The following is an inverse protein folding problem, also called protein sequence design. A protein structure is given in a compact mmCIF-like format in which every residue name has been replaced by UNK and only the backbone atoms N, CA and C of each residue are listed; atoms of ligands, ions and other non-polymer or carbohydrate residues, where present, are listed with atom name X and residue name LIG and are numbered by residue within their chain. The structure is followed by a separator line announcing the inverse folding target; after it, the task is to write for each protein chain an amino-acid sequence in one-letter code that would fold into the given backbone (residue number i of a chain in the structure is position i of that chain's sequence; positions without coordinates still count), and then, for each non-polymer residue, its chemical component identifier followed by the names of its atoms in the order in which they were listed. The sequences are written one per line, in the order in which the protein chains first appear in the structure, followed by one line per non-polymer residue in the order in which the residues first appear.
data_IF_928466635308
#
_entry.id   IF_928466635308
#
_cell.length_a   1.000
_cell.length_b   1.000
_cell.length_c   1.000
_cell.angle_alpha   90.00
_cell.angle_beta   90.00
_cell.angle_gamma   90.00
#
_symmetry.space_group_name_H-M   'P 1'
#
loop_
_entity.id
_entity.type
_entity.pdbx_description
1 polymer ?
#
# COMPACT_ATOMS: atom_id res chain seq x y z
N UNK A 1 14.07 -13.91 -25.62
CA UNK A 1 15.03 -14.20 -24.37
C UNK A 1 14.15 -15.20 -23.76
N UNK A 2 14.77 -16.72 -23.62
CA UNK A 2 14.41 -17.57 -23.01
C UNK A 2 13.75 -17.86 -22.06
N UNK A 3 12.62 -18.05 -21.17
CA UNK A 3 11.85 -17.96 -20.18
C UNK A 3 13.09 -18.41 -18.91
N UNK A 4 13.78 -19.41 -19.05
CA UNK A 4 14.83 -19.52 -18.30
C UNK A 4 15.48 -18.69 -18.14
N UNK A 5 16.15 -18.14 -19.04
CA UNK A 5 17.27 -17.25 -18.71
C UNK A 5 16.84 -15.89 -17.71
N UNK A 6 15.18 -15.61 -18.44
CA UNK A 6 14.93 -14.34 -17.50
C UNK A 6 15.10 -14.40 -16.17
N UNK A 7 14.13 -15.89 -15.44
CA UNK A 7 13.93 -16.31 -14.29
C UNK A 7 15.07 -16.45 -13.49
N UNK A 8 16.32 -17.21 -14.47
CA UNK A 8 17.47 -17.13 -13.83
C UNK A 8 18.18 -15.28 -13.21
N UNK A 9 17.86 -14.66 -14.14
CA UNK A 9 18.36 -13.37 -14.22
C UNK A 9 17.53 -12.71 -13.15
N UNK A 10 16.38 -12.69 -12.81
CA UNK A 10 15.60 -11.92 -11.88
C UNK A 10 16.17 -13.14 -10.58
N UNK A 11 16.27 -14.05 -10.41
CA UNK A 11 16.70 -14.64 -9.00
C UNK A 11 18.30 -14.35 -8.83
N UNK A 12 18.89 -13.98 -9.42
CA UNK A 12 20.34 -13.56 -9.07
C UNK A 12 20.54 -11.76 -8.66
N UNK A 13 19.64 -11.08 -9.80
CA UNK A 13 19.34 -9.82 -8.89
C UNK A 13 18.73 -9.48 -7.62
N UNK A 14 17.72 -10.61 -7.36
CA UNK A 14 17.02 -10.57 -6.01
C UNK A 14 18.22 -10.53 -5.27
N UNK A 15 18.90 -12.06 -5.18
CA UNK A 15 19.84 -12.59 -4.12
C UNK A 15 20.82 -11.26 -4.17
N UNK A 16 21.41 -10.90 -5.21
CA UNK A 16 22.57 -9.84 -5.15
C UNK A 16 22.13 -8.78 -4.33
N UNK A 17 20.64 -8.24 -4.41
CA UNK A 17 20.22 -6.75 -3.99
C UNK A 17 19.51 -6.93 -2.29
N UNK A 18 19.40 -8.20 -1.91
CA UNK A 18 18.93 -8.50 -0.71
C UNK A 18 20.28 -8.78 -0.01
N UNK A 19 21.16 -9.43 -0.74
CA UNK A 19 22.53 -9.40 0.28
C UNK A 19 23.37 -8.33 0.49
N UNK A 20 23.89 -7.94 -0.25
CA UNK A 20 24.43 -6.36 -0.92
C UNK A 20 23.48 -5.46 0.39
N UNK A 21 21.87 -5.02 0.41
CA UNK A 21 21.30 -4.03 1.11
C UNK A 21 21.47 -4.60 2.53
N UNK A 22 20.67 -6.46 2.57
CA UNK A 22 21.33 -6.82 4.39
C UNK A 22 22.40 -6.45 4.85
N UNK A 23 23.88 -6.18 3.80
CA UNK A 23 25.08 -6.33 4.76
C UNK A 23 25.50 -4.94 4.70
N UNK A 24 24.94 -3.93 4.57
CA UNK A 24 24.80 -2.62 4.70
C UNK A 24 24.78 -2.32 6.35
N UNK A 25 24.33 -2.97 6.94
CA UNK A 25 23.87 -2.68 8.79
C UNK A 25 25.28 -3.61 9.49
N UNK A 26 26.17 -4.48 8.42
CA UNK A 26 26.97 -5.38 9.08
C UNK A 26 28.52 -4.23 9.16
N UNK A 27 28.25 -3.53 7.72
CA UNK A 27 29.42 -2.81 7.12
C UNK A 27 29.90 -1.65 8.02
N UNK A 28 28.95 -1.14 8.75
CA UNK A 28 28.44 -0.24 9.14
C UNK A 28 28.58 -0.15 10.88
N UNK A 29 29.04 0.12 11.87
CA UNK A 29 29.25 0.48 13.10
C UNK A 29 28.42 0.58 13.60
N UNK A 30 26.76 0.74 13.54
CA UNK A 30 25.76 1.83 13.56
C UNK A 30 25.59 1.67 15.06
N UNK A 31 25.16 2.44 15.55
CA UNK A 31 24.53 2.94 16.93
C UNK A 31 23.45 2.24 17.50
N UNK A 32 22.86 1.85 18.85
CA UNK A 32 21.33 1.46 19.14
C UNK A 32 20.39 2.38 18.33
N UNK A 33 20.77 3.42 18.32
CA UNK A 33 19.49 4.29 17.96
C UNK A 33 19.62 4.53 16.81
N UNK A 34 20.55 4.14 15.54
CA UNK A 34 20.49 3.85 14.27
C UNK A 34 20.01 2.52 13.93
N UNK A 35 19.99 1.70 15.06
CA UNK A 35 19.53 -0.08 14.68
C UNK A 35 18.17 0.57 14.71
N UNK A 36 17.64 0.94 16.06
CA UNK A 36 16.01 1.31 16.55
C UNK A 36 15.38 1.77 15.41
N UNK A 37 16.37 3.19 14.39
CA UNK A 37 15.67 3.81 13.31
C UNK A 37 15.50 2.51 12.11
N UNK A 38 16.39 2.49 11.74
CA UNK A 38 16.02 0.79 10.59
C UNK A 38 15.33 0.11 11.15
N UNK A 39 15.02 -0.42 12.15
CA UNK A 39 14.12 -1.36 12.40
C UNK A 39 12.85 -0.85 12.30
N UNK A 40 12.35 0.67 12.52
CA UNK A 40 11.11 1.13 12.44
C UNK A 40 10.71 1.15 11.39
N UNK A 41 11.93 1.91 10.24
CA UNK A 41 11.35 2.03 9.17
C UNK A 41 10.83 1.10 8.65
N UNK A 42 11.70 -0.04 8.63
CA UNK A 42 11.41 -1.53 7.65
C UNK A 42 9.89 -1.86 8.39
N UNK A 43 9.77 -2.48 9.53
CA UNK A 43 8.77 -2.53 10.03
C UNK A 43 7.38 -1.41 9.63
N UNK A 44 7.59 -0.86 9.53
CA UNK A 44 6.74 0.74 9.00
C UNK A 44 6.18 0.40 7.50
N UNK A 45 6.94 0.30 6.76
CA UNK A 45 6.98 0.24 5.10
C UNK A 45 6.37 -1.25 5.01
N UNK A 46 7.47 -2.55 5.98
CA UNK A 46 6.83 -3.68 5.63
C UNK A 46 5.27 -3.74 5.75
N UNK A 47 5.03 -3.22 6.77
CA UNK A 47 3.26 -3.29 7.12
C UNK A 47 2.59 -2.56 6.34
N UNK A 48 2.98 -1.39 5.96
CA UNK A 48 1.94 -0.27 4.75
C UNK A 48 2.31 -1.11 3.39
N UNK A 49 2.89 -1.54 2.86
CA UNK A 49 2.90 -2.24 1.55
C UNK A 49 2.27 -3.73 1.79
N UNK A 50 2.38 -4.39 3.06
CA UNK A 50 1.43 -5.88 2.87
C UNK A 50 0.41 -5.54 3.68
N UNK A 51 -0.23 -4.75 4.12
CA UNK A 51 -1.56 -4.65 4.74
C UNK A 51 -2.31 -3.69 2.99
N UNK A 52 -1.60 -3.24 2.51
CA UNK A 52 -2.44 -2.59 1.36
C UNK A 52 -2.36 -3.80 0.17
N UNK A 53 -1.64 -4.51 0.68
CA UNK A 53 -1.59 -5.98 -0.55
C UNK A 53 -3.07 -6.70 0.06
N UNK A 54 -2.89 -6.75 0.96
CA UNK A 54 -3.89 -8.10 1.98
C UNK A 54 -5.57 -7.79 1.89
N UNK A 55 -5.55 -6.34 1.51
CA UNK A 55 -6.99 -5.73 2.15
C UNK A 55 -7.56 -5.83 0.78
N UNK A 56 -7.13 -5.16 -0.17
CA UNK A 56 -7.86 -5.23 -1.84
C UNK A 56 -7.97 -6.91 -1.84
N UNK A 57 -7.01 -7.35 -2.16
CA UNK A 57 -6.73 -8.74 -2.64
C UNK A 57 -7.71 -9.92 -1.85
N UNK A 58 -8.23 -9.52 -0.35
CA UNK A 58 -8.83 -10.64 0.39
C UNK A 58 -10.57 -9.96 0.04
N UNK A 59 -10.37 -9.04 0.14
CA UNK A 59 -12.04 -8.49 -0.73
C UNK A 59 -12.00 -8.81 -1.85
N UNK A 60 -11.65 -8.61 -2.44
CA UNK A 60 -11.68 -9.08 -4.40
C UNK A 60 -11.78 -10.69 -4.50
N UNK A 61 -11.35 -11.67 -3.25
CA UNK A 61 -11.51 -12.93 -3.01
C UNK A 61 -12.57 -13.23 -2.29
N UNK A 62 -12.99 -12.62 -1.47
CA UNK A 62 -14.60 -12.41 -0.93
C UNK A 62 -15.61 -12.28 -1.94
N UNK A 63 -15.58 -11.26 -2.23
CA UNK A 63 -16.61 -10.94 -3.54
C UNK A 63 -16.36 -11.66 -4.46
N UNK A 64 -15.68 -12.41 -5.24
CA UNK A 64 -15.49 -13.48 -5.92
C UNK A 64 -16.35 -14.41 -5.82
N UNK A 65 -15.80 -15.35 -4.61
CA UNK A 65 -16.75 -16.11 -3.96
C UNK A 65 -18.47 -15.70 -3.25
N UNK A 66 -18.74 -14.81 -3.03
CA UNK A 66 -20.23 -14.75 -3.24
C UNK A 66 -21.15 -13.82 -4.10
N UNK A 67 -20.30 -13.50 -5.48
CA UNK A 67 -21.21 -12.79 -6.38
C UNK A 67 -20.21 -12.86 -7.90
N UNK A 68 -20.95 -13.76 -8.66
CA UNK A 68 -20.86 -13.61 -10.40
C UNK A 68 -20.75 -12.36 -11.03
N UNK A 69 -20.08 -11.34 -11.05
CA UNK A 69 -20.72 -10.14 -11.62
C UNK A 69 -19.35 -9.38 -11.76
N UNK A 70 -18.68 -9.67 -12.62
CA UNK A 70 -17.29 -9.36 -12.89
C UNK A 70 -16.91 -8.18 -13.73
N UNK A 71 -17.92 -6.98 -13.60
CA UNK A 71 -17.45 -5.57 -14.38
C UNK A 71 -17.82 -4.58 -13.13
N UNK A 72 -18.30 -4.67 -11.90
CA UNK A 72 -18.38 -3.67 -10.27
C UNK A 72 -16.90 -3.72 -9.95
N UNK A 73 -16.00 -5.20 -9.65
CA UNK A 73 -15.52 -5.24 -9.31
C UNK A 73 -13.73 -4.57 -9.48
N UNK A 74 -13.91 -4.40 -10.80
CA UNK A 74 -12.49 -3.94 -10.83
C UNK A 74 -12.46 -1.94 -10.26
N UNK A 75 -13.67 -1.41 -10.01
CA UNK A 75 -13.33 -0.06 -9.58
C UNK A 75 -13.40 -0.25 -8.00
N UNK A 76 -13.71 -1.32 -6.95
CA UNK A 76 -14.04 -1.55 -6.27
C UNK A 76 -12.53 -1.95 -5.21
N UNK A 77 -11.47 -2.96 -5.84
CA UNK A 77 -10.89 -2.97 -5.24
C UNK A 77 -9.51 -1.54 -5.37
N UNK A 78 -9.83 -1.07 -6.65
CA UNK A 78 -8.91 0.21 -7.02
C UNK A 78 -8.89 1.52 -5.84
N UNK A 79 -10.48 1.72 -5.26
CA UNK A 79 -10.87 2.46 -4.38
C UNK A 79 -10.54 1.76 -2.83
N UNK A 80 -10.90 0.69 -2.78
CA UNK A 80 -10.07 0.31 -1.40
C UNK A 80 -8.81 0.50 -1.14
N UNK A 81 -7.92 -0.04 -2.17
CA UNK A 81 -6.53 0.13 -1.73
C UNK A 81 -6.39 1.62 -1.82
N UNK A 82 -6.99 2.41 -2.21
CA UNK A 82 -6.65 3.82 -2.60
C UNK A 82 -7.36 4.27 -1.06
N UNK A 83 -8.48 3.90 -0.71
CA UNK A 83 -9.10 4.56 0.68
C UNK A 83 -8.65 3.77 1.69
N UNK A 84 -7.26 2.88 1.83
CA UNK A 84 -6.58 2.62 2.78
C UNK A 84 -5.67 3.41 3.14
N UNK A 85 -4.95 3.93 1.90
CA UNK A 85 -4.11 4.51 1.49
C UNK A 85 -3.92 6.20 2.10
N UNK A 86 -5.36 6.79 1.30
CA UNK A 86 -5.32 7.78 2.41
C UNK A 86 -5.93 7.58 4.05
N UNK A 87 -6.62 6.87 4.27
CA UNK A 87 -6.92 6.63 5.81
C UNK A 87 -5.62 6.30 6.25
N UNK A 88 -4.09 5.80 6.02
CA UNK A 88 -2.56 5.94 6.55
C UNK A 88 -2.58 7.35 6.63
N UNK A 89 -2.40 8.17 5.48
CA UNK A 89 -2.51 9.57 5.45
C UNK A 89 -2.91 10.13 6.74
N UNK A 90 -4.12 10.35 7.38
CA UNK A 90 -4.89 10.47 8.06
C UNK A 90 -3.79 10.02 9.72
N UNK A 91 -3.83 8.97 9.58
CA UNK A 91 -3.23 8.48 10.57
C UNK A 91 -1.96 9.05 10.40
N UNK A 92 -1.24 9.59 9.81
CA UNK A 92 0.14 10.47 9.52
C UNK A 92 -0.40 11.95 10.55
N UNK A 93 -1.02 12.20 9.61
CA UNK A 93 -1.56 13.68 9.91
C UNK A 93 -1.90 13.92 11.37
N UNK A 94 -3.19 12.74 11.77
CA UNK A 94 -3.32 13.09 13.50
C UNK A 94 -2.49 12.97 13.94
N UNK A 95 -1.65 12.21 14.26
CA UNK A 95 -0.65 12.17 15.03
C UNK A 95 0.82 13.04 14.74
N UNK A 96 0.71 13.89 13.86
CA UNK A 96 1.41 15.23 13.78
C UNK A 96 1.31 16.13 14.25
N UNK A 97 -0.45 16.16 14.23
CA UNK A 97 -1.23 17.07 15.31
C UNK A 97 -1.24 17.32 16.28
N UNK A 98 -0.96 16.32 17.12
CA UNK A 98 -0.55 15.71 18.72
C UNK A 98 1.05 16.40 18.41
N UNK A 99 1.72 16.44 18.03
CA UNK A 99 3.37 16.49 18.33
C UNK A 99 3.95 18.44 19.00
N UNK A 100 2.85 18.99 18.61
CA UNK A 100 2.98 20.40 18.70
C UNK A 100 3.47 21.52 18.32
N UNK A 101 4.02 20.69 17.50
CA UNK A 101 5.33 21.25 16.25
C UNK A 101 4.43 21.82 15.00
N UNK A 102 4.15 22.87 15.16
CA UNK A 102 3.45 23.54 13.80
C UNK A 102 3.94 23.25 12.50
N UNK A 103 5.43 22.73 12.21
CA UNK A 103 6.29 22.86 11.41
C UNK A 103 6.27 21.42 10.76
N UNK A 104 6.38 20.29 11.29
CA UNK A 104 5.90 19.06 10.97
C UNK A 104 4.36 19.14 10.49
N UNK A 105 3.43 19.74 11.25
CA UNK A 105 2.19 19.38 10.90
C UNK A 105 1.74 20.17 9.55
N UNK A 106 2.29 21.45 9.06
CA UNK A 106 2.70 21.88 7.93
C UNK A 106 3.25 21.14 6.92
N UNK A 107 3.74 20.33 7.01
CA UNK A 107 4.79 19.59 6.07
C UNK A 107 4.03 18.58 5.73
N UNK A 108 3.57 17.74 6.43
CA UNK A 108 2.78 16.45 6.63
C UNK A 108 1.18 16.75 5.46
N UNK A 109 0.79 18.04 6.40
CA UNK A 109 -0.21 18.63 5.90
C UNK A 109 -0.26 18.81 3.93
N UNK A 110 0.98 19.49 3.68
CA UNK A 110 1.08 20.06 2.45
C UNK A 110 1.52 18.91 1.56
N UNK A 111 2.60 17.90 2.19
CA UNK A 111 2.67 16.66 1.20
C UNK A 111 1.17 15.52 0.93
N UNK A 112 0.26 15.83 2.21
CA UNK A 112 -0.85 14.71 1.46
C UNK A 112 -1.22 15.56 1.23
N UNK A 113 -1.57 16.94 0.76
CA UNK A 113 -3.14 17.40 -0.45
C UNK A 113 -1.83 17.27 -1.66
N UNK A 114 -0.84 17.48 -1.30
CA UNK A 114 0.16 17.98 -3.31
C UNK A 114 -0.15 16.09 -3.80
N UNK A 115 -0.04 14.97 -2.80
CA UNK A 115 -0.13 13.61 -3.78
C UNK A 115 -1.57 13.07 -3.22
N UNK A 116 -2.46 13.78 -2.69
CA UNK A 116 -3.75 13.21 -2.30
C UNK A 116 -4.74 13.91 -3.95
N UNK A 117 -4.16 15.17 -4.28
CA UNK A 117 -5.05 15.71 -5.44
C UNK A 117 -4.52 14.56 -7.13
N UNK A 118 -3.64 14.33 -7.20
CA UNK A 118 -3.00 13.73 -8.29
C UNK A 118 -3.76 11.96 -8.00
N UNK A 119 -3.88 11.54 -6.66
CA UNK A 119 -4.52 10.23 -6.75
C UNK A 119 -5.76 10.39 -7.20
N UNK A 120 -6.75 11.19 -6.53
CA UNK A 120 -8.03 11.44 -6.47
C UNK A 120 -8.49 11.59 -8.12
N UNK A 121 -7.45 12.53 -8.82
CA UNK A 121 -7.58 12.50 -10.43
C UNK A 121 -7.38 11.21 -10.81
N UNK A 122 -6.43 10.41 -10.85
CA UNK A 122 -6.14 9.01 -11.31
C UNK A 122 -7.60 7.97 -10.74
N UNK A 123 -8.03 8.11 -9.69
CA UNK A 123 -9.22 7.09 -9.11
C UNK A 123 -10.12 7.65 -10.33
N UNK A 124 -10.79 8.61 -10.05
CA UNK A 124 -11.75 9.61 -10.99
C UNK A 124 -11.67 8.75 -12.37
N UNK A 125 -10.37 9.01 -12.95
CA UNK A 125 -9.92 8.76 -14.52
C UNK A 125 -10.09 7.42 -14.73
N UNK A 126 -9.34 6.42 -13.58
CA UNK A 126 -9.75 4.98 -13.57
C UNK A 126 -11.58 5.03 -13.58
N UNK A 127 -12.26 5.04 -12.86
CA UNK A 127 -13.56 4.48 -12.49
C UNK A 127 -14.55 5.49 -13.89
N UNK A 128 -14.43 5.99 -14.35
CA UNK A 128 -14.68 6.80 -15.90
C UNK A 128 -14.32 5.97 -16.71
N UNK A 129 -12.99 5.00 -17.08
CA UNK A 129 -12.49 4.01 -18.22
C UNK A 129 -12.92 2.89 -18.20
N UNK A 130 -13.40 2.74 -17.00
CA UNK A 130 -14.02 1.00 -16.37
C UNK A 130 -15.72 1.24 -17.12
N UNK A 131 -16.31 2.62 -17.24
CA UNK A 131 -18.18 2.71 -17.43
C UNK A 131 -18.78 2.97 -16.66
N UNK A 132 -18.40 3.29 -14.95
CA UNK A 132 -19.44 3.19 -13.92
C UNK A 132 -19.78 4.48 -14.15
N UNK A 133 -21.22 4.46 -13.75
CA UNK A 133 -22.14 6.06 -13.52
C UNK A 133 -21.79 6.88 -12.75
N UNK A 134 -21.79 8.22 -13.14
CA UNK A 134 -21.01 9.05 -12.38
C UNK A 134 -21.49 9.32 -11.06
N UNK A 135 -22.76 8.66 -10.84
CA UNK A 135 -23.16 8.29 -8.75
C UNK A 135 -22.52 7.41 -8.29
N UNK A 136 -21.94 6.79 -8.83
CA UNK A 136 -20.97 5.60 -8.25
C UNK A 136 -19.34 6.32 -8.19
N UNK A 137 -19.01 6.89 -9.13
CA UNK A 137 -17.70 7.72 -8.92
C UNK A 137 -17.47 8.51 -8.00
N UNK A 138 -18.81 9.13 -7.83
CA UNK A 138 -19.04 10.21 -6.60
C UNK A 138 -18.99 9.66 -5.04
N UNK A 139 -19.24 8.13 -4.89
CA UNK A 139 -19.39 7.33 -3.94
C UNK A 139 -18.06 7.17 -3.62
N UNK A 140 -17.02 6.19 -4.98
CA UNK A 140 -15.67 6.36 -4.05
C UNK A 140 -14.81 6.91 -4.13
N UNK A 141 -15.53 8.54 -4.51
CA UNK A 141 -14.52 9.86 -4.24
C UNK A 141 -14.63 10.19 -2.97
N UNK A 142 -15.85 9.69 -3.06
CA UNK A 142 -16.19 10.51 -1.19
C UNK A 142 -15.71 9.47 -0.24
N UNK A 143 -15.19 8.30 -0.64
CA UNK A 143 -14.99 7.53 0.71
C UNK A 143 -13.41 7.45 0.54
N UNK A 144 -13.04 7.65 -0.38
CA UNK A 144 -11.51 7.88 -0.91
C UNK A 144 -11.38 9.32 0.02
N UNK A 145 -12.22 10.13 -0.06
CA UNK A 145 -11.95 11.56 0.23
C UNK A 145 -11.95 12.03 1.88
N UNK A 146 -13.05 11.37 2.36
CA UNK A 146 -13.39 11.50 3.86
C UNK A 146 -12.37 10.14 4.52
N UNK A 147 -12.40 9.59 3.88
CA UNK A 147 -10.71 8.64 4.60
C UNK A 147 -10.06 9.35 5.76
N UNK A 148 -8.90 10.09 5.30
CA UNK A 148 -7.97 10.81 5.75
C UNK A 148 -8.38 11.51 6.65
N UNK A 149 -9.28 12.88 6.63
CA UNK A 149 -10.02 13.72 7.79
C UNK A 149 -10.84 12.61 9.12
N UNK A 150 -11.06 11.63 8.75
CA UNK A 150 -11.84 10.69 9.59
C UNK A 150 -11.04 10.73 10.23
N UNK A 151 -9.94 9.41 9.93
CA UNK A 151 -8.79 8.76 10.39
C UNK A 151 -8.43 10.14 11.28
N UNK A 152 -7.40 11.05 10.52
CA UNK A 152 -6.82 12.01 11.65
C UNK A 152 -7.41 12.46 12.59
N UNK A 153 -8.79 13.18 12.68
CA UNK A 153 -9.62 13.24 13.55
C UNK A 153 -9.51 12.30 14.93
N UNK A 154 -10.07 10.99 14.43
CA UNK A 154 -9.90 9.88 15.45
C UNK A 154 -8.73 9.56 15.87
N UNK A 155 -7.36 9.46 15.37
CA UNK A 155 -6.37 9.64 15.81
C UNK A 155 -5.86 10.46 16.49
N UNK A 156 -5.84 11.80 16.29
CA UNK A 156 -5.72 12.69 17.46
C UNK A 156 -6.29 12.71 18.64
N UNK A 157 -7.79 12.34 18.69
CA UNK A 157 -8.51 12.15 19.87
C UNK A 157 -7.94 10.66 20.50
N UNK A 158 -7.46 9.76 20.05
CA UNK A 158 -7.06 8.43 20.56
C UNK A 158 -5.87 9.06 21.57
N UNK A 159 -4.39 9.66 20.35
CA UNK A 159 -2.78 9.75 21.00
C UNK A 159 -3.47 10.83 22.40
N UNK A 160 -4.65 11.45 22.32
CA UNK A 160 -4.62 12.21 23.08
C UNK A 160 -5.27 11.14 24.66
N UNK A 161 -5.55 11.00 24.45
CA UNK A 161 -6.08 9.85 25.58
C UNK A 161 -5.12 9.14 26.10
N UNK A 162 -4.96 8.04 25.16
CA UNK A 162 -3.71 7.68 25.65
C UNK A 162 -2.37 7.57 26.24
N UNK A 163 -1.95 9.33 25.89
CA UNK A 163 -0.95 9.81 26.09
C UNK A 163 0.00 9.44 25.64
N UNK A 164 0.18 8.78 24.21
CA UNK A 164 0.92 7.85 23.48
C UNK A 164 2.03 9.15 22.68
N UNK A 165 3.59 8.63 23.32
CA UNK A 165 4.26 9.78 22.36
C UNK A 165 3.87 9.89 20.88
N UNK A 166 3.82 11.94 20.79
CA UNK A 166 3.48 11.60 19.29
C UNK A 166 4.48 11.94 18.30
N UNK A 167 5.51 11.98 18.59
CA UNK A 167 6.85 11.98 17.56
C UNK A 167 6.79 10.53 17.29
N UNK A 168 7.18 9.76 17.97
CA UNK A 168 7.64 8.18 17.85
C UNK A 168 6.13 7.96 16.69
N UNK A 169 5.03 8.05 17.28
CA UNK A 169 3.93 7.72 16.62
C UNK A 169 3.48 8.34 14.72
N UNK A 170 3.81 9.68 14.71
CA UNK A 170 4.04 10.35 13.61
C UNK A 170 5.16 9.51 12.50
N UNK A 171 6.66 9.14 13.53
CA UNK A 171 7.04 8.72 12.61
C UNK A 171 6.77 7.11 11.95
N UNK A 172 6.46 6.12 12.35
CA UNK A 172 5.51 4.91 12.27
C UNK A 172 4.67 5.62 11.47
N UNK A 173 3.56 6.48 11.52
CA UNK A 173 2.31 6.43 10.52
C UNK A 173 3.01 7.03 9.40
N UNK A 174 4.08 7.97 9.23
CA UNK A 174 4.60 8.55 7.65
C UNK A 174 5.22 7.23 7.24
N UNK A 175 6.16 6.50 7.75
CA UNK A 175 6.12 5.27 6.97
C UNK A 175 6.07 4.14 6.72
N UNK A 176 4.29 4.34 7.55
CA UNK A 176 3.34 3.39 7.59
C UNK A 176 2.39 3.64 5.82
N UNK A 177 2.14 5.18 5.99
CA UNK A 177 1.77 5.62 4.68
C UNK A 177 2.44 5.62 3.51
N UNK A 178 3.74 6.04 3.92
CA UNK A 178 4.72 5.22 2.44
C UNK A 178 4.71 4.36 2.27
N UNK A 179 4.68 3.37 3.14
CA UNK A 179 4.10 1.53 2.10
C UNK A 179 3.10 1.38 1.80
N UNK A 180 2.10 1.74 2.16
CA UNK A 180 1.09 1.75 1.16
C UNK A 180 1.06 2.73 -0.16
N UNK A 181 1.16 3.88 0.29
CA UNK A 181 1.52 4.54 -1.38
C UNK A 181 2.62 3.89 -2.32
N UNK A 182 3.69 3.30 -1.83
CA UNK A 182 4.41 2.38 -2.61
C UNK A 182 3.90 1.17 -3.61
N UNK A 183 3.04 0.46 -2.56
CA UNK A 183 2.18 -0.64 -2.81
C UNK A 183 0.85 0.16 -4.18
N UNK A 184 0.14 0.90 -3.53
CA UNK A 184 -0.70 1.36 -4.45
C UNK A 184 0.19 2.00 -5.78
N UNK A 185 1.28 2.71 -5.73
CA UNK A 185 2.18 3.16 -7.11
C UNK A 185 2.49 1.94 -7.94
N UNK A 186 2.93 1.02 -6.90
CA UNK A 186 3.29 0.05 -8.08
C UNK A 186 2.32 -0.94 -8.68
N UNK A 187 0.95 -1.21 -7.92
CA UNK A 187 -0.17 -2.54 -8.46
C UNK A 187 -1.16 -1.21 -9.27
N UNK A 188 -1.73 -0.32 -9.09
CA UNK A 188 -2.30 0.76 -9.49
C UNK A 188 -1.92 1.98 -10.75
N UNK A 189 -0.58 2.01 -10.46
CA UNK A 189 -0.59 3.69 -10.93
C UNK A 189 0.74 2.97 -12.45
N UNK A 190 1.53 2.18 -12.37
CA UNK A 190 2.54 1.57 -12.51
C UNK A 190 1.88 0.65 -13.83
N UNK A 191 1.03 -0.34 -14.02
CA UNK A 191 0.55 -1.09 -14.97
C UNK A 191 -0.15 -0.17 -15.80
N UNK A 192 -1.23 1.02 -15.47
CA UNK A 192 -1.76 1.75 -16.27
C UNK A 192 -0.74 2.54 -16.99
N UNK A 193 0.07 2.78 -16.81
CA UNK A 193 1.05 3.67 -17.79
C UNK A 193 2.21 2.89 -18.68
N UNK A 194 1.81 1.22 -18.50
CA UNK A 194 3.02 0.36 -19.44
C UNK A 194 1.66 -0.20 -20.77
N UNK A 195 0.59 -0.17 -19.90
CA UNK A 195 -0.49 -0.89 -20.76
C UNK A 195 -0.48 0.27 -21.87
N UNK A 196 -0.45 1.74 -21.89
CA UNK A 196 -0.85 2.49 -23.36
C UNK A 196 0.32 2.58 -24.16
N UNK A 197 1.70 1.85 -23.86
CA UNK A 197 2.63 1.37 -24.51
C UNK A 197 2.57 0.08 -26.12
N UNK A 198 1.41 -0.65 -25.55
CA UNK A 198 1.29 -1.86 -26.37
C UNK A 198 0.27 -2.23 -27.01
N UNK A 199 -0.66 -0.83 -27.52
CA UNK A 199 -1.63 -0.75 -28.57
C UNK A 199 -1.83 -0.56 -30.00
N UNK A 200 0.20 0.44 -30.00
CA UNK A 200 0.42 1.07 -31.18
C UNK A 200 1.62 -0.01 -32.19
N UNK A 201 1.24 -1.15 -32.15
CA UNK A 201 1.58 -2.17 -33.53
C UNK A 201 1.35 -3.10 -33.31
N UNK A 202 0.30 -3.90 -33.72
CA UNK A 202 0.67 -5.30 -34.73
C UNK A 202 -0.95 -5.05 -35.18
N UNK A 203 -0.78 -5.00 -36.80
CA UNK A 203 -1.95 -5.48 -37.48
C UNK A 203 -1.81 -6.93 -38.38
N UNK A 204 -3.01 -7.60 -38.15
CA UNK A 204 -2.83 -8.80 -38.93
C UNK A 204 -1.80 -10.29 -38.54
N UNK A 205 -2.76 -11.22 -37.67
CA UNK A 205 -2.99 -12.54 -38.21
C UNK A 205 -3.81 -13.20 -37.05
N UNK A 206 -4.59 -14.01 -38.11
CA UNK A 206 -5.80 -14.60 -37.00
C UNK A 206 -4.55 -15.78 -37.16
N UNK A 207 -5.07 -16.96 -35.83
CA UNK A 207 -5.20 -18.05 -35.59
C UNK A 207 -5.90 -19.11 -34.18
N UNK A 208 -6.34 -19.65 -34.37
CA UNK A 208 -6.88 -20.30 -32.62
C UNK A 208 -6.13 -21.11 -32.36
N UNK A 209 -5.57 -21.81 -30.59
CA UNK A 209 -4.88 -23.28 -29.94
C UNK A 209 -5.52 -22.26 -28.52
N UNK A 210 -5.97 -23.54 -28.61
CA UNK A 210 -6.02 -23.32 -26.79
C UNK A 210 -5.08 -24.33 -25.92
N UNK A 211 -4.30 -23.28 -25.67
CA UNK A 211 -4.07 -24.10 -24.05
C UNK A 211 -3.74 -23.38 -22.80
N UNK A 212 -5.10 -23.77 -22.21
CA UNK A 212 -4.66 -22.92 -20.84
C UNK A 212 -3.85 -23.39 -19.78
N UNK A 213 -2.69 -23.16 -19.28
CA UNK A 213 -2.17 -23.09 -18.04
C UNK A 213 -2.89 -21.97 -17.37
N UNK A 214 -4.03 -22.61 -16.43
CA UNK A 214 -4.90 -21.92 -15.32
C UNK A 214 -3.78 -21.86 -14.06
N UNK A 215 -2.95 -20.68 -13.96
CA UNK A 215 -2.27 -20.38 -12.67
C UNK A 215 -3.24 -20.47 -11.29
N UNK A 216 -3.19 -21.71 -11.02
CA UNK A 216 -4.04 -22.31 -10.12
C UNK A 216 -3.64 -21.80 -8.62
N UNK A 217 -4.04 -20.24 -8.37
CA UNK A 217 -3.74 -19.31 -7.64
C UNK A 217 -4.52 -19.73 -6.39
N UNK A 218 -3.56 -20.34 -5.65
CA UNK A 218 -4.11 -20.81 -4.24
C UNK A 218 -4.58 -19.86 -3.42
N UNK A 219 -6.16 -19.56 -3.39
CA UNK A 219 -7.19 -18.78 -2.27
C UNK A 219 -6.46 -18.77 -1.30
N UNK A 220 -6.30 -17.65 -0.84
CA UNK A 220 -6.58 -17.35 0.96
C UNK A 220 -7.63 -17.15 1.29
N UNK A 221 -7.89 -18.39 2.62
CA UNK A 221 -8.93 -18.27 3.04
C UNK A 221 -8.93 -16.99 3.83
N UNK A 222 -10.35 -16.69 4.50
CA UNK A 222 -10.39 -15.51 4.94
C UNK A 222 -9.69 -15.48 6.82
N UNK A 223 -9.58 -17.07 7.29
CA UNK A 223 -8.66 -16.56 7.78
C UNK A 223 -7.12 -16.46 8.16
N UNK A 224 -6.93 -16.95 6.44
CA UNK A 224 -5.03 -16.39 6.27
C UNK A 224 -5.29 -15.38 6.12
N UNK A 225 -6.25 -14.02 6.16
CA UNK A 225 -6.06 -13.01 5.06
C UNK A 225 -6.08 -12.15 6.52
N UNK A 226 -7.32 -12.74 7.93
CA UNK A 226 -6.74 -12.30 9.12
C UNK A 226 -5.49 -12.90 9.78
N UNK A 227 -5.24 -14.24 9.77
CA UNK A 227 -3.80 -14.36 10.12
C UNK A 227 -2.75 -13.66 9.87
N UNK A 228 -2.68 -13.19 8.67
CA UNK A 228 -1.51 -12.27 7.90
C UNK A 228 -1.97 -10.98 8.51
N UNK A 229 -3.00 -10.66 8.50
CA UNK A 229 -3.22 -9.02 9.30
C UNK A 229 -2.49 -8.91 10.63
N UNK A 230 -2.76 -10.08 11.32
CA UNK A 230 -1.88 -10.06 12.98
C UNK A 230 -0.62 -10.56 12.83
N UNK A 231 0.03 -11.50 11.79
CA UNK A 231 1.39 -11.90 11.68
C UNK A 231 2.08 -10.41 10.97
N UNK A 232 1.69 -9.70 10.78
CA UNK A 232 1.98 -8.51 9.91
C UNK A 232 2.59 -6.95 11.02
N UNK A 233 1.03 -7.13 12.42
CA UNK A 233 1.19 -6.60 13.16
C UNK A 233 2.44 -7.05 14.31
N UNK A 234 3.23 -8.28 13.90
CA UNK A 234 4.08 -8.86 15.02
C UNK A 234 5.07 -8.02 15.00
N UNK A 235 5.72 -7.86 13.73
CA UNK A 235 7.19 -7.23 13.17
C UNK A 235 7.22 -5.66 14.02
N UNK A 236 6.25 -4.84 14.27
CA UNK A 236 5.63 -3.94 14.43
C UNK A 236 5.72 -3.61 16.37
N UNK A 237 5.43 -4.67 16.46
CA UNK A 237 5.25 -4.47 17.77
C UNK A 237 6.09 -5.26 18.13
N UNK A 238 7.54 -6.00 18.20
CA UNK A 238 8.40 -6.34 18.48
C UNK A 238 9.35 -5.55 18.40
N UNK A 239 9.17 -4.44 17.06
CA UNK A 239 10.48 -3.36 17.04
C UNK A 239 10.11 -2.52 17.93
N UNK A 240 9.01 -2.55 18.67
CA UNK A 240 8.37 -1.42 19.89
C UNK A 240 8.78 -1.94 20.87
N UNK A 241 9.04 -3.17 21.30
CA UNK A 241 8.84 -3.73 22.71
C UNK A 241 10.59 -4.13 22.74
N UNK A 242 11.33 -3.58 21.97
CA UNK A 242 12.95 -3.34 22.21
C UNK A 242 12.99 -2.30 23.07
N UNK A 243 12.10 -1.94 24.51
CA UNK A 243 12.90 -0.58 25.29
C UNK A 243 13.99 -1.31 25.74
N UNK A 244 14.74 0.14 26.20
CA UNK A 244 16.11 -0.08 26.41
C UNK A 244 16.26 -0.61 28.10
N UNK A 245 16.83 -1.70 27.82
CA UNK A 245 18.05 -2.22 29.54
C UNK A 245 19.40 -1.53 28.79
#
# INVERSE_FOLDING_TARGET
MDGGLTITLISVAMFLGCFFLGFIPLLFSLSQRSLKFISILGAGLLCGTALAITIPEGVDLLEEAFSGRGKVHAGLTATLGLTIHAAADGFALGAAVATAKVTVQVIIFLAVILHKAPASFGLVSYLMHTGLEKKYIQGHLLAFSAAAPIVAITTYFILHALFCDPNRTTGIGMLFSGGTFLYVATVHVLPEISSTSSSAGEADTLQPHPEGHVHQQRFMGLLESLTLIFGMGLPVILALGLDDD
#
